data_IF_685939059139
#
_entry.id   IF_685939059139
#
_cell.length_a   1.000
_cell.length_b   1.000
_cell.length_c   1.000
_cell.angle_alpha   90.00
_cell.angle_beta   90.00
_cell.angle_gamma   90.00
#
_symmetry.space_group_name_H-M   'P 1'
#
loop_
_entity.id
_entity.type
_entity.pdbx_description
1 polymer ?
#
# COMPACT_ATOMS: atom_id res chain seq x y z
N UNK A 1 24.03 -21.58 7.87
CA UNK A 1 23.04 -20.75 7.51
C UNK A 1 23.54 -19.52 7.23
N UNK A 2 24.15 -18.65 8.30
CA UNK A 2 24.61 -17.25 7.94
C UNK A 2 25.44 -17.02 7.09
N UNK A 3 26.87 -17.82 6.49
CA UNK A 3 27.63 -17.68 5.41
C UNK A 3 27.09 -17.56 4.51
N UNK A 4 25.79 -18.52 3.97
CA UNK A 4 25.16 -18.63 3.06
C UNK A 4 24.40 -17.46 2.89
N UNK A 5 23.24 -16.60 3.99
CA UNK A 5 22.71 -15.43 3.62
C UNK A 5 24.03 -14.31 3.32
N UNK A 6 24.67 -14.28 4.09
CA UNK A 6 26.05 -13.22 3.58
C UNK A 6 26.57 -13.45 2.64
N UNK A 7 26.38 -14.36 1.54
CA UNK A 7 26.89 -14.59 0.32
C UNK A 7 25.99 -14.18 -0.38
N UNK A 8 24.52 -14.70 -0.23
CA UNK A 8 23.53 -14.22 -0.89
C UNK A 8 23.04 -12.89 -1.33
N UNK A 9 23.70 -11.97 -0.13
CA UNK A 9 23.19 -11.11 0.27
C UNK A 9 24.10 -10.55 -0.88
N UNK A 10 25.74 -10.41 -0.51
CA UNK A 10 26.92 -10.20 -1.71
C UNK A 10 26.64 -9.79 -2.60
N UNK A 11 25.49 -11.30 -3.30
CA UNK A 11 26.02 -11.27 -4.77
C UNK A 11 24.33 -10.68 -5.03
N UNK A 12 23.48 -10.34 -4.28
CA UNK A 12 22.05 -8.83 -5.13
C UNK A 12 22.43 -7.98 -5.15
N UNK A 13 23.19 -7.74 -3.71
CA UNK A 13 23.58 -6.20 -3.50
C UNK A 13 25.46 -6.13 -3.75
N UNK A 14 25.28 -5.86 -5.27
CA UNK A 14 26.70 -6.05 -5.82
C UNK A 14 27.11 -4.22 -5.54
N UNK A 15 28.29 -3.66 -5.67
CA UNK A 15 28.84 -2.77 -4.94
C UNK A 15 28.19 -1.69 -5.61
N UNK A 16 27.79 -1.70 -7.18
CA UNK A 16 27.26 -0.27 -7.88
C UNK A 16 25.85 -0.42 -7.11
N UNK A 17 24.81 -1.49 -6.89
CA UNK A 17 23.86 -1.31 -6.15
C UNK A 17 23.62 -0.53 -4.16
N UNK A 18 24.94 -0.82 -4.25
CA UNK A 18 24.84 0.54 -2.68
C UNK A 18 25.06 1.98 -3.37
N UNK A 19 25.59 2.04 -4.40
CA UNK A 19 26.21 3.25 -5.00
C UNK A 19 24.94 3.89 -5.49
N UNK A 20 23.75 3.18 -6.18
CA UNK A 20 23.05 3.13 -6.79
C UNK A 20 21.52 3.40 -5.84
N UNK A 21 21.66 2.75 -4.92
CA UNK A 21 20.56 2.94 -3.66
C UNK A 21 21.00 4.18 -3.07
N UNK A 22 22.29 4.29 -2.77
CA UNK A 22 22.54 6.01 -2.36
C UNK A 22 21.97 7.06 -3.20
N UNK A 23 22.36 7.20 -4.59
CA UNK A 23 21.78 7.80 -5.38
C UNK A 23 20.57 8.24 -5.48
N UNK A 24 19.62 6.67 -5.77
CA UNK A 24 18.34 6.52 -5.58
C UNK A 24 17.68 7.56 -4.35
N UNK A 25 18.26 7.02 -3.36
CA UNK A 25 17.85 7.93 -2.06
C UNK A 25 18.16 9.42 -2.15
N UNK A 26 19.07 10.29 -2.70
CA UNK A 26 19.50 11.44 -2.71
C UNK A 26 18.33 12.02 -3.65
N UNK A 27 18.43 11.78 -4.70
CA UNK A 27 17.31 11.76 -6.09
C UNK A 27 15.92 12.57 -5.27
N UNK A 28 15.34 11.07 -4.85
CA UNK A 28 14.29 10.83 -4.50
C UNK A 28 13.24 12.21 -3.38
N UNK A 29 14.95 12.59 -2.04
CA UNK A 29 14.80 13.47 -1.17
C UNK A 29 14.39 14.92 -2.29
N UNK A 30 15.14 15.11 -3.22
CA UNK A 30 14.88 16.39 -3.63
C UNK A 30 13.12 16.64 -4.73
N UNK A 31 12.57 15.37 -5.10
CA UNK A 31 11.46 15.29 -6.00
C UNK A 31 10.42 14.58 -5.04
N UNK A 32 9.99 14.53 -3.77
CA UNK A 32 9.25 13.62 -3.31
C UNK A 32 8.57 14.92 -2.40
N UNK A 33 7.31 14.96 -2.54
CA UNK A 33 6.57 16.34 -2.08
C UNK A 33 5.75 16.02 -1.01
N UNK A 34 4.89 14.57 -0.88
CA UNK A 34 4.24 13.70 0.08
C UNK A 34 4.91 12.44 0.16
N UNK A 35 4.36 12.38 1.60
CA UNK A 35 4.38 11.47 2.14
C UNK A 35 4.77 10.18 2.16
N UNK A 36 3.26 10.13 1.14
CA UNK A 36 2.80 8.83 0.05
C UNK A 36 3.94 8.96 -1.14
N UNK A 37 4.12 9.56 -1.47
CA UNK A 37 5.32 9.69 -2.68
C UNK A 37 6.80 9.15 -2.14
N UNK A 38 6.97 9.69 -0.72
CA UNK A 38 8.54 9.01 -0.60
C UNK A 38 7.91 7.56 -0.57
N UNK A 39 7.08 6.92 0.14
CA UNK A 39 6.74 5.42 0.59
C UNK A 39 7.07 4.78 -0.93
N UNK A 40 6.18 5.03 -1.75
CA UNK A 40 5.96 5.01 -2.51
C UNK A 40 7.63 4.40 -3.59
N UNK A 41 8.30 5.70 -3.84
CA UNK A 41 10.02 5.91 -4.02
C UNK A 41 10.58 4.95 -3.36
N UNK A 42 10.85 4.88 -2.01
CA UNK A 42 11.13 3.60 -1.47
C UNK A 42 11.20 2.52 -1.71
N UNK A 43 9.72 1.75 -1.92
CA UNK A 43 9.15 0.76 -2.47
C UNK A 43 10.01 0.33 -3.79
N UNK A 44 10.31 1.20 -4.54
CA UNK A 44 10.47 0.75 -5.75
C UNK A 44 12.12 -0.42 -5.45
N UNK A 45 12.47 0.12 -4.37
CA UNK A 45 14.24 -1.10 -4.16
C UNK A 45 13.67 -2.66 -3.47
N UNK A 46 12.53 -2.71 -2.44
CA UNK A 46 11.61 -3.90 -2.58
C UNK A 46 11.85 -4.59 -3.60
N UNK A 47 10.76 -3.81 -4.75
CA UNK A 47 10.86 -4.56 -5.65
C UNK A 47 11.76 -4.94 -6.39
N UNK A 48 12.95 -4.06 -6.73
CA UNK A 48 14.03 -4.54 -7.58
C UNK A 48 14.94 -5.96 -6.82
N UNK A 49 14.55 -6.07 -5.23
CA UNK A 49 15.49 -7.00 -4.83
C UNK A 49 13.98 -8.47 -5.34
N UNK A 50 13.19 -8.26 -5.23
CA UNK A 50 12.14 -9.21 -5.87
C UNK A 50 13.23 -10.07 -7.11
N UNK A 51 13.08 -9.29 -7.95
CA UNK A 51 13.64 -9.17 -9.30
C UNK A 51 14.68 -10.36 -9.07
N UNK A 52 15.64 -9.54 -8.36
CA UNK A 52 17.59 -10.00 -7.98
C UNK A 52 17.06 -11.31 -7.69
N UNK A 53 16.68 -11.61 -6.54
CA UNK A 53 16.48 -12.79 -5.89
C UNK A 53 15.93 -13.64 -6.45
N UNK A 54 14.54 -13.92 -7.07
CA UNK A 54 13.82 -14.56 -8.60
C UNK A 54 15.04 -14.76 -8.94
N UNK A 55 15.91 -14.12 -10.29
CA UNK A 55 16.59 -14.13 -11.36
C UNK A 55 18.01 -14.85 -10.72
N UNK A 56 18.64 -14.81 -9.59
CA UNK A 56 19.40 -15.57 -9.11
C UNK A 56 18.80 -17.12 -8.61
N UNK A 57 17.81 -17.37 -8.16
CA UNK A 57 17.73 -18.47 -8.15
C UNK A 57 17.29 -19.47 -9.37
N UNK A 58 16.53 -18.57 -10.33
CA UNK A 58 16.18 -19.03 -11.45
C UNK A 58 17.50 -19.64 -12.37
N UNK A 59 19.06 -18.36 -12.15
CA UNK A 59 20.01 -18.74 -13.01
C UNK A 59 21.23 -20.01 -12.39
N UNK A 60 20.68 -19.86 -11.09
CA UNK A 60 21.62 -21.04 -10.21
C UNK A 60 20.94 -22.64 -10.84
N UNK A 61 19.75 -22.78 -11.04
CA UNK A 61 18.74 -23.50 -11.44
C UNK A 61 19.07 -24.26 -12.86
N UNK A 62 19.64 -23.19 -13.74
CA UNK A 62 19.85 -23.35 -15.21
C UNK A 62 21.74 -23.94 -15.54
N UNK A 63 22.18 -23.18 -14.16
CA UNK A 63 24.16 -23.46 -14.52
C UNK A 63 24.00 -24.92 -13.57
N UNK A 64 23.07 -25.33 -13.73
CA UNK A 64 23.43 -27.25 -13.01
C UNK A 64 24.32 -27.60 -11.72
N UNK A 65 24.08 -26.42 -10.87
CA UNK A 65 24.52 -26.54 -9.61
C UNK A 65 23.59 -27.66 -8.74
N UNK A 66 22.71 -28.23 -8.96
CA UNK A 66 21.49 -28.94 -8.61
C UNK A 66 22.21 -30.16 -8.21
N UNK A 67 23.97 -31.01 -8.35
CA UNK A 67 24.25 -32.19 -8.08
C UNK A 67 24.69 -31.48 -6.90
N UNK A 68 25.53 -30.64 -7.12
CA UNK A 68 25.95 -29.93 -5.90
C UNK A 68 25.73 -29.39 -4.38
N UNK A 69 24.15 -28.93 -4.71
CA UNK A 69 23.38 -28.72 -3.80
C UNK A 69 22.88 -30.33 -3.45
N UNK A 70 22.35 -31.13 -4.10
CA UNK A 70 21.70 -32.15 -3.43
C UNK A 70 22.98 -32.66 -2.59
N UNK A 71 24.01 -32.62 -2.61
CA UNK A 71 25.16 -33.86 -1.48
C UNK A 71 25.24 -32.66 -0.54
N UNK A 72 25.28 -31.38 -0.42
CA UNK A 72 25.66 -30.18 0.34
C UNK A 72 24.12 -29.93 1.09
N UNK A 73 23.43 -30.42 0.90
CA UNK A 73 21.61 -30.13 1.47
C UNK A 73 20.55 -31.03 0.92
N UNK A 74 20.96 -31.96 1.36
CA UNK A 74 20.05 -33.77 1.22
C UNK A 74 18.64 -33.69 1.25
N UNK A 75 18.18 -32.55 2.30
CA UNK A 75 16.70 -32.43 2.39
C UNK A 75 16.41 -31.23 1.53
N UNK A 76 16.68 -30.61 0.56
CA UNK A 76 17.32 -29.04 0.45
C UNK A 76 16.05 -28.27 0.31
N UNK A 77 16.18 -27.92 2.06
CA UNK A 77 15.24 -26.39 2.29
C UNK A 77 16.38 -25.32 2.79
N UNK A 78 17.53 -25.68 2.85
CA UNK A 78 18.26 -24.54 3.34
C UNK A 78 19.08 -23.53 2.39
N UNK A 79 19.34 -23.96 0.77
CA UNK A 79 19.40 -22.88 -0.10
C UNK A 79 18.43 -21.79 -0.21
N UNK A 80 17.07 -22.21 -0.37
CA UNK A 80 16.10 -21.57 -0.44
C UNK A 80 15.75 -20.83 0.67
N UNK A 81 15.44 -21.43 1.87
CA UNK A 81 15.51 -20.60 3.68
C UNK A 81 16.42 -19.23 3.55
N UNK A 82 17.64 -19.63 2.76
CA UNK A 82 19.02 -18.50 3.06
C UNK A 82 18.47 -17.26 1.76
N UNK A 83 18.08 -18.04 0.69
CA UNK A 83 17.45 -17.11 -0.20
C UNK A 83 16.92 -16.12 0.55
N UNK A 84 15.48 -17.03 0.55
CA UNK A 84 14.25 -15.85 1.24
C UNK A 84 14.87 -15.04 2.50
N UNK A 85 15.84 -15.71 3.39
CA UNK A 85 16.19 -14.88 4.98
C UNK A 85 17.07 -13.39 4.44
N UNK A 86 18.06 -14.07 3.03
CA UNK A 86 18.76 -12.61 2.62
C UNK A 86 17.42 -11.26 2.24
N UNK A 87 16.74 -11.99 1.43
CA UNK A 87 15.50 -10.93 1.01
C UNK A 87 15.09 -10.25 1.78
N UNK A 88 14.86 -11.17 2.66
CA UNK A 88 14.15 -10.17 3.46
C UNK A 88 14.59 -9.13 5.07
N UNK A 89 16.26 -9.87 5.31
CA UNK A 89 17.21 -9.36 6.11
C UNK A 89 17.75 -7.61 5.04
N UNK A 90 17.83 -7.61 3.53
CA UNK A 90 18.32 -6.56 2.51
C UNK A 90 17.25 -5.64 2.88
N UNK A 91 15.90 -6.17 2.32
CA UNK A 91 15.10 -5.28 2.52
C UNK A 91 14.65 -4.74 3.93
N UNK A 92 14.83 -5.51 5.41
CA UNK A 92 15.02 -4.79 6.43
C UNK A 92 15.72 -3.13 6.46
N UNK A 93 17.21 -3.76 6.15
CA UNK A 93 18.11 -3.04 5.79
C UNK A 93 18.05 -1.85 4.89
N UNK A 94 17.50 -1.88 3.99
CA UNK A 94 17.50 -1.02 2.81
C UNK A 94 16.38 0.21 3.52
N UNK A 95 14.92 -0.53 3.94
CA UNK A 95 13.93 0.24 4.54
C UNK A 95 14.54 1.12 5.79
N UNK A 96 15.38 0.86 6.57
CA UNK A 96 15.62 0.91 7.87
C UNK A 96 16.94 1.98 7.63
N UNK A 97 17.88 1.85 6.25
CA UNK A 97 18.24 2.79 5.64
C UNK A 97 17.75 4.10 5.66
N UNK A 98 16.66 4.25 4.14
CA UNK A 98 15.25 5.17 3.39
C UNK A 98 14.87 5.34 4.66
N UNK A 99 14.91 4.66 6.63
CA UNK A 99 14.15 5.54 7.60
C UNK A 99 15.02 6.90 8.16
N UNK A 100 16.01 6.97 7.61
CA UNK A 100 16.89 7.91 8.48
C UNK A 100 16.94 9.36 7.78
N UNK A 101 16.69 9.59 6.42
CA UNK A 101 16.44 10.79 5.83
C UNK A 101 14.85 11.52 6.50
N UNK A 102 13.85 10.10 6.13
CA UNK A 102 12.39 10.53 6.31
C UNK A 102 12.69 10.99 7.58
N UNK A 103 12.67 10.70 9.10
CA UNK A 103 12.94 10.86 10.78
C UNK A 103 13.88 12.15 10.25
N UNK A 104 14.57 12.67 9.63
CA UNK A 104 15.63 13.90 9.68
C UNK A 104 14.74 14.84 9.38
N UNK A 105 14.01 14.57 7.99
CA UNK A 105 13.30 16.00 7.75
C UNK A 105 12.40 16.16 8.40
N UNK A 106 11.91 14.85 8.88
CA UNK A 106 10.22 15.49 9.51
C UNK A 106 10.90 16.07 10.99
N UNK A 107 12.26 15.30 11.90
CA UNK A 107 12.35 16.07 12.86
C UNK A 107 12.42 17.67 12.76
N UNK A 108 12.98 18.24 11.64
CA UNK A 108 13.19 19.35 11.06
C UNK A 108 12.55 20.22 11.25
N UNK A 109 10.78 19.73 10.26
CA UNK A 109 9.63 20.15 9.88
C UNK A 109 9.02 20.16 11.38
N UNK A 110 8.54 19.45 12.20
CA UNK A 110 8.07 19.11 13.58
C UNK A 110 8.69 20.32 14.49
N UNK A 111 10.00 20.89 14.35
CA UNK A 111 10.44 22.24 15.09
C UNK A 111 10.13 23.37 14.54
N UNK A 112 9.61 23.64 13.16
CA UNK A 112 9.08 24.69 12.70
C UNK A 112 7.26 24.78 12.86
N UNK A 113 6.40 23.60 13.09
CA UNK A 113 5.34 23.23 12.85
C UNK A 113 4.55 23.51 14.88
N UNK A 114 4.86 24.03 15.48
CA UNK A 114 4.21 23.99 16.52
C UNK A 114 2.87 24.14 17.40
N UNK A 115 2.28 24.65 16.04
CA UNK A 115 0.56 24.76 15.88
C UNK A 115 -0.34 24.20 15.39
N UNK A 116 0.12 23.42 14.18
CA UNK A 116 -1.17 23.08 13.54
C UNK A 116 -1.46 21.47 13.10
N UNK A 117 -2.41 21.07 13.48
CA UNK A 117 -2.29 19.38 12.47
C UNK A 117 -1.79 19.78 11.15
N UNK A 118 -2.06 19.65 10.42
CA UNK A 118 -1.48 19.61 8.78
C UNK A 118 -2.84 18.64 8.27
N UNK A 119 -3.54 19.47 7.72
CA UNK A 119 -4.67 18.68 6.99
C UNK A 119 -4.60 18.61 5.95
N UNK A 120 -4.72 16.75 4.87
CA UNK A 120 -4.69 17.21 3.31
C UNK A 120 -6.38 17.14 2.99
N UNK A 121 -6.52 18.03 1.84
CA UNK A 121 -7.38 18.50 1.38
C UNK A 121 -7.65 17.39 -0.12
N UNK A 122 -8.87 17.26 0.09
CA UNK A 122 -9.34 15.83 -0.81
C UNK A 122 -10.67 16.66 -1.60
N UNK A 123 -10.44 17.04 -2.81
CA UNK A 123 -12.17 17.51 -3.85
C UNK A 123 -13.07 16.16 -3.08
N UNK A 124 -14.69 16.56 -2.92
CA UNK A 124 -15.62 15.78 -3.03
C UNK A 124 -16.21 16.40 -3.82
N UNK A 125 -17.71 15.04 -4.23
CA UNK A 125 -18.49 15.14 -5.83
C UNK A 125 -19.82 15.75 -4.63
N UNK A 126 -19.98 16.86 -5.71
CA UNK A 126 -21.66 17.07 -4.82
C UNK A 126 -22.82 16.96 -6.09
N UNK A 127 -23.61 16.53 -5.87
CA UNK A 127 -25.25 15.73 -6.08
C UNK A 127 -26.28 16.83 -5.41
N UNK A 128 -27.16 16.65 -6.05
CA UNK A 128 -28.34 17.40 -5.82
C UNK A 128 -29.61 17.37 -6.41
N UNK A 129 -30.40 16.99 -5.21
CA UNK A 129 -32.24 16.67 -5.58
C UNK A 129 -33.16 17.08 -4.75
N UNK A 130 -33.57 18.66 -5.46
CA UNK A 130 -35.19 19.90 -4.13
C UNK A 130 -33.70 19.79 -3.29
N UNK A 131 -34.32 19.52 -1.81
CA UNK A 131 -33.96 19.91 -0.84
C UNK A 131 -32.21 18.94 -0.23
N UNK A 132 -32.26 17.69 -0.52
CA UNK A 132 -31.18 16.49 -0.52
C UNK A 132 -30.01 17.11 -1.25
N UNK A 133 -28.93 17.08 -0.81
CA UNK A 133 -27.57 17.62 -1.01
C UNK A 133 -26.71 16.23 -0.76
N UNK A 134 -26.14 15.24 -1.69
CA UNK A 134 -25.42 14.06 -1.75
C UNK A 134 -23.79 14.87 -1.86
N UNK A 135 -23.31 14.53 -0.86
CA UNK A 135 -21.72 14.45 -1.19
C UNK A 135 -21.07 13.48 -0.79
N UNK A 136 -20.34 13.15 -2.16
CA UNK A 136 -19.47 11.93 -2.26
C UNK A 136 -17.92 11.81 -2.70
N UNK A 137 -17.42 11.61 -2.02
CA UNK A 137 -16.03 10.86 -2.19
C UNK A 137 -15.63 10.06 -3.35
N UNK A 138 -14.79 10.60 -4.25
CA UNK A 138 -15.03 9.52 -5.58
C UNK A 138 -14.56 8.51 -5.19
N UNK A 139 -13.51 7.96 -4.62
CA UNK A 139 -12.87 7.12 -4.42
C UNK A 139 -13.28 6.11 -2.91
N UNK A 140 -14.92 6.21 -2.27
CA UNK A 140 -15.59 5.77 -1.58
C UNK A 140 -14.82 5.89 0.13
N UNK A 141 -14.85 5.29 0.24
CA UNK A 141 -14.22 5.68 2.35
C UNK A 141 -13.02 6.44 2.69
N UNK A 142 -13.62 7.05 3.25
CA UNK A 142 -12.15 8.16 4.21
C UNK A 142 -11.80 7.34 5.41
N UNK A 143 -10.92 7.69 6.02
CA UNK A 143 -10.37 7.63 7.55
C UNK A 143 -11.62 8.54 8.23
N UNK A 144 -11.59 7.89 9.66
CA UNK A 144 -12.65 8.12 10.65
C UNK A 144 -12.55 9.21 11.27
N UNK A 145 -10.85 9.91 11.55
CA UNK A 145 -11.03 11.46 11.95
C UNK A 145 -11.13 12.50 10.54
N UNK A 146 -11.35 12.18 9.39
CA UNK A 146 -12.03 12.77 8.23
C UNK A 146 -12.88 14.17 8.94
N UNK A 147 -12.25 15.22 8.87
CA UNK A 147 -13.73 16.30 8.22
C UNK A 147 -14.15 16.48 7.10
N UNK A 148 -15.05 17.00 7.35
CA UNK A 148 -16.09 17.43 6.08
C UNK A 148 -15.53 19.26 6.13
N UNK A 149 -15.03 19.83 4.84
CA UNK A 149 -15.04 21.08 4.61
C UNK A 149 -15.73 21.87 3.16
N UNK A 150 -17.11 22.53 3.74
CA UNK A 150 -17.65 23.19 2.69
C UNK A 150 -18.29 24.40 2.78
N UNK A 151 -18.37 25.00 1.53
CA UNK A 151 -18.90 26.77 1.72
C UNK A 151 -20.57 26.28 1.38
N UNK A 152 -20.97 27.07 2.06
CA UNK A 152 -22.26 27.16 1.92
C UNK A 152 -23.02 28.42 1.88
N UNK A 153 -23.59 29.20 1.02
CA UNK A 153 -24.52 30.37 1.09
C UNK A 153 -25.96 30.12 0.51
N UNK A 154 -26.70 31.04 0.87
CA UNK A 154 -27.95 31.12 1.00
C UNK A 154 -28.45 32.60 -0.17
N UNK A 155 -29.58 32.02 -0.49
CA UNK A 155 -30.10 33.57 -1.57
C UNK A 155 -31.09 34.21 -0.07
N UNK A 156 -31.02 33.68 0.95
CA UNK A 156 -32.05 34.47 2.12
C UNK A 156 -31.67 33.42 3.18
N UNK A 157 -30.74 34.45 4.38
CA UNK A 157 -30.49 33.90 5.61
C UNK A 157 -31.58 33.15 5.90
N UNK A 158 -31.48 31.83 6.69
CA UNK A 158 -32.84 31.07 7.45
C UNK A 158 -32.14 31.97 8.60
N UNK A 159 -33.89 32.70 9.02
CA UNK A 159 -34.24 33.16 10.38
C UNK A 159 -33.46 31.92 11.71
N UNK A 160 -33.71 30.83 11.27
CA UNK A 160 -33.03 30.24 12.48
C UNK A 160 -31.56 29.63 12.39
N UNK A 161 -30.91 29.57 13.51
CA UNK A 161 -29.21 29.57 13.54
C UNK A 161 -29.29 28.20 13.40
N UNK A 162 -28.73 27.46 11.93
CA UNK A 162 -28.67 26.33 11.59
C UNK A 162 -27.54 25.71 11.76
N UNK A 163 -26.89 26.51 12.81
CA UNK A 163 -24.73 26.50 13.23
C UNK A 163 -24.47 26.31 11.70
N UNK A 164 -24.53 26.99 10.58
CA UNK A 164 -23.61 27.42 9.62
C UNK A 164 -23.76 29.37 9.69
N UNK A 165 -22.21 29.83 9.38
CA UNK A 165 -22.42 30.91 9.16
C UNK A 165 -22.01 31.32 7.57
N UNK A 166 -22.80 32.07 6.82
CA UNK A 166 -22.75 32.57 5.26
C UNK A 166 -21.23 33.14 5.13
N UNK A 167 -20.61 32.85 3.73
CA UNK A 167 -19.67 32.49 3.50
C UNK A 167 -18.18 32.25 4.38
N UNK A 168 -18.48 31.54 5.29
CA UNK A 168 -17.71 30.24 6.11
C UNK A 168 -17.61 29.28 5.74
N UNK A 169 -16.58 29.08 5.27
CA UNK A 169 -16.52 27.07 5.37
C UNK A 169 -16.90 26.69 6.66
N UNK A 170 -18.17 25.53 6.67
CA UNK A 170 -18.69 25.40 7.71
C UNK A 170 -17.62 23.37 7.51
N UNK A 171 -17.15 23.02 8.85
CA UNK A 171 -16.20 22.18 9.05
C UNK A 171 -17.15 21.38 10.33
N UNK A 172 -17.30 19.98 9.88
CA UNK A 172 -17.51 18.94 11.27
C UNK A 172 -16.91 17.60 10.78
N UNK A 173 -16.51 17.01 11.76
CA UNK A 173 -15.82 15.37 11.50
C UNK A 173 -17.17 14.82 10.97
N UNK A 174 -16.53 13.56 10.49
CA UNK A 174 -17.52 12.53 9.64
C UNK A 174 -17.67 11.90 11.00
N UNK A 175 -19.18 11.26 10.67
CA UNK A 175 -19.57 10.27 11.49
C UNK A 175 -19.11 8.62 11.34
N UNK A 176 -18.89 7.98 11.88
CA UNK A 176 -18.26 6.39 11.29
C UNK A 176 -18.85 5.80 10.24
N UNK A 177 -20.25 5.97 9.98
CA UNK A 177 -20.65 5.76 8.97
C UNK A 177 -20.41 6.83 7.36
N UNK A 178 -20.60 7.84 7.85
CA UNK A 178 -20.83 8.49 6.85
C UNK A 178 -18.91 8.14 5.92
N UNK A 179 -17.75 8.17 6.90
CA UNK A 179 -16.62 8.11 6.92
C UNK A 179 -16.20 6.40 6.28
N UNK A 180 -16.91 5.31 6.82
CA UNK A 180 -17.36 4.19 5.48
C UNK A 180 -18.02 3.96 4.48
N UNK A 181 -18.64 4.54 4.14
CA UNK A 181 -19.84 4.65 2.72
C UNK A 181 -18.56 5.77 1.80
N UNK A 182 -18.10 6.91 2.78
CA UNK A 182 -17.64 8.13 1.75
C UNK A 182 -18.35 9.07 1.02
N UNK A 183 -19.82 8.93 2.01
CA UNK A 183 -21.07 10.12 1.90
C UNK A 183 -21.70 10.72 3.18
N UNK A 184 -22.58 11.71 2.43
CA UNK A 184 -22.41 12.48 3.79
C UNK A 184 -23.71 12.76 2.46
N UNK A 185 -25.15 12.85 3.51
CA UNK A 185 -26.09 13.44 2.47
C UNK A 185 -26.62 14.90 3.84
N UNK A 186 -27.06 15.93 3.40
CA UNK A 186 -26.85 17.21 4.24
C UNK A 186 -28.52 17.42 3.02
N UNK A 187 -29.64 17.67 4.38
CA UNK A 187 -31.08 18.54 4.21
C UNK A 187 -30.94 19.77 4.01
N UNK A 188 -31.06 20.80 3.13
CA UNK A 188 -30.51 22.14 3.50
C UNK A 188 -31.62 23.04 3.25
N UNK A 189 -31.91 23.97 3.84
CA UNK A 189 -33.60 24.87 3.52
C UNK A 189 -33.46 25.15 1.76
N UNK A 190 -34.49 25.63 1.68
CA UNK A 190 -34.59 26.10 0.42
C UNK A 190 -33.90 27.43 -0.01
N UNK A 191 -32.96 27.68 -1.16
CA UNK A 191 -32.14 28.68 -1.21
C UNK A 191 -30.73 28.70 -0.79
N UNK A 192 -30.55 27.15 -0.29
CA UNK A 192 -28.86 27.00 -0.01
C UNK A 192 -28.37 26.59 -1.37
N UNK A 193 -27.06 26.53 -1.34
CA UNK A 193 -26.21 26.18 -2.29
C UNK A 193 -24.77 25.61 -1.56
N UNK A 194 -24.79 24.72 -2.41
CA UNK A 194 -23.19 24.05 -1.83
C UNK A 194 -22.29 24.46 -2.69
N UNK A 195 -21.56 25.48 -2.52
CA UNK A 195 -20.26 25.22 -3.79
C UNK A 195 -18.78 24.19 -3.75
N UNK A 196 -19.57 23.23 -5.02
CA UNK A 196 -18.49 21.83 -5.29
C UNK A 196 -16.89 22.77 -5.37
N UNK A 197 -16.66 23.19 -6.03
CA UNK A 197 -15.48 23.86 -5.62
C UNK A 197 -14.64 23.63 -4.66
N UNK A 198 -15.65 24.25 -3.66
CA UNK A 198 -15.08 24.28 -2.07
C UNK A 198 -15.31 22.99 -1.53
N UNK A 199 -15.97 22.14 -1.77
CA UNK A 199 -16.17 20.79 -1.03
C UNK A 199 -14.93 19.90 -1.17
N UNK A 200 -14.47 19.82 0.46
CA UNK A 200 -13.29 19.22 1.06
C UNK A 200 -13.30 18.06 1.58
N UNK A 201 -13.07 16.88 1.05
CA UNK A 201 -12.71 16.34 2.77
C UNK A 201 -11.32 16.49 3.30
N UNK A 202 -11.00 17.20 4.58
CA UNK A 202 -9.83 17.28 5.28
C UNK A 202 -9.42 16.03 6.25
N UNK A 203 -8.38 15.37 5.56
CA UNK A 203 -8.02 14.32 6.37
C UNK A 203 -6.72 14.53 6.71
N UNK A 204 -6.32 14.40 8.07
CA UNK A 204 -5.34 14.40 8.92
C UNK A 204 -3.93 13.82 8.72
N UNK A 205 -3.18 14.44 8.03
CA UNK A 205 -1.67 14.26 7.98
C UNK A 205 -1.52 12.82 9.01
N UNK A 206 -0.26 11.80 8.93
CA UNK A 206 -0.77 11.18 9.70
C UNK A 206 0.75 11.55 10.45
N UNK A 207 0.79 11.81 11.49
CA UNK A 207 1.92 12.40 12.15
C UNK A 207 3.20 11.90 12.29
N UNK A 208 4.17 12.44 12.59
CA UNK A 208 5.86 11.78 12.42
C UNK A 208 5.73 10.28 13.27
N UNK A 209 4.92 10.39 14.46
CA UNK A 209 5.14 8.82 15.03
C UNK A 209 4.98 7.82 14.29
N UNK A 210 3.82 8.01 13.38
CA UNK A 210 3.37 6.85 12.56
C UNK A 210 4.21 5.92 11.57
N UNK A 211 5.25 6.73 11.24
CA UNK A 211 6.50 6.65 9.99
C UNK A 211 6.99 5.15 10.53
N UNK A 212 7.61 4.85 11.80
CA UNK A 212 8.40 3.15 12.16
C UNK A 212 7.37 2.24 12.02
N UNK A 213 5.94 2.46 12.22
CA UNK A 213 5.06 1.70 11.90
C UNK A 213 4.86 1.48 10.57
N UNK A 214 4.38 2.36 9.72
CA UNK A 214 4.69 2.34 8.20
C UNK A 214 5.40 1.45 7.82
N UNK A 215 6.55 1.80 7.88
CA UNK A 215 8.27 1.04 7.02
C UNK A 215 8.20 -0.51 7.39
N UNK A 216 7.65 -0.56 9.41
CA UNK A 216 7.23 -2.18 9.67
C UNK A 216 6.26 -2.61 9.01
N UNK A 217 4.87 -2.12 8.52
CA UNK A 217 3.81 -2.61 7.92
C UNK A 217 4.22 -2.62 6.30
N UNK A 218 4.91 -2.02 6.05
CA UNK A 218 5.65 -1.89 4.92
C UNK A 218 6.36 -3.45 4.19
N UNK A 219 7.36 -3.56 5.02
CA UNK A 219 8.37 -4.51 5.29
C UNK A 219 7.57 -5.70 5.47
N UNK A 220 6.52 -5.79 6.18
CA UNK A 220 5.97 -7.36 6.66
C UNK A 220 5.33 -7.47 5.37
N UNK A 221 4.87 -6.68 4.41
CA UNK A 221 3.49 -6.91 2.90
C UNK A 221 4.93 -7.64 1.85
N UNK A 222 6.11 -6.51 2.38
CA UNK A 222 7.25 -7.17 1.64
C UNK A 222 7.60 -8.88 1.77
N UNK A 223 7.88 -9.01 3.12
CA UNK A 223 7.96 -10.48 3.80
C UNK A 223 7.03 -11.50 2.90
N UNK A 224 5.46 -11.29 2.98
CA UNK A 224 4.90 -12.18 2.55
C UNK A 224 4.98 -12.23 1.07
N UNK A 225 5.24 -11.24 0.10
CA UNK A 225 5.63 -11.04 -1.47
C UNK A 225 6.94 -12.00 -1.57
N UNK A 226 7.27 -11.98 -0.98
CA UNK A 226 9.17 -12.75 -1.24
C UNK A 226 8.87 -14.65 -1.29
N UNK A 227 7.62 -14.70 -0.06
CA UNK A 227 7.00 -15.86 0.20
C UNK A 227 6.46 -16.58 -1.11
N UNK A 228 5.72 -15.44 -1.73
CA UNK A 228 4.84 -16.35 -2.97
C UNK A 228 5.81 -15.99 -4.17
N UNK A 229 6.67 -15.16 -4.58
CA UNK A 229 7.95 -14.98 -5.27
C UNK A 229 8.28 -16.34 -5.16
N UNK A 230 9.30 -16.68 -4.23
CA UNK A 230 9.95 -17.78 -4.04
C UNK A 230 9.25 -19.26 -4.50
N UNK A 231 7.93 -19.56 -3.96
CA UNK A 231 6.79 -20.38 -4.61
C UNK A 231 6.81 -20.18 -6.09
N UNK A 232 6.58 -18.90 -6.71
CA UNK A 232 6.51 -19.03 -7.67
C UNK A 232 7.56 -19.85 -8.97
N UNK A 233 8.97 -19.03 -8.38
CA UNK A 233 10.32 -19.74 -8.60
C UNK A 233 10.21 -20.99 -9.10
N UNK A 234 9.51 -21.72 -7.63
CA UNK A 234 10.16 -23.36 -7.34
C UNK A 234 9.30 -23.83 -7.94
N UNK A 235 7.92 -22.48 -8.57
CA UNK A 235 6.94 -23.81 -9.30
C UNK A 235 7.25 -24.25 -10.73
N UNK A 236 8.75 -23.55 -11.09
CA UNK A 236 9.28 -23.57 -12.54
C UNK A 236 8.81 -21.98 -13.26
N UNK A 237 8.15 -21.24 -13.06
CA UNK A 237 7.68 -19.94 -13.48
C UNK A 237 9.01 -18.98 -13.64
N UNK A 238 9.11 -18.54 -14.59
CA UNK A 238 10.58 -17.90 -14.79
C UNK A 238 10.81 -16.21 -14.01
N UNK A 239 11.41 -16.45 -13.56
CA UNK A 239 11.96 -15.26 -12.44
C UNK A 239 10.97 -13.61 -12.47
N UNK A 240 11.64 -13.48 -13.68
CA UNK A 240 10.44 -12.16 -14.27
C UNK A 240 9.05 -12.17 -13.91
N UNK A 241 8.21 -13.23 -14.81
CA UNK A 241 7.13 -13.73 -14.70
C UNK A 241 6.27 -13.78 -13.19
N UNK A 242 7.56 -14.36 -12.38
CA UNK A 242 7.22 -15.16 -10.85
C UNK A 242 7.02 -13.30 -10.32
N UNK A 243 7.81 -12.60 -10.52
CA UNK A 243 8.17 -11.33 -9.43
C UNK A 243 6.99 -10.31 -10.31
N UNK A 244 6.35 -10.51 -11.57
CA UNK A 244 5.35 -9.70 -11.63
C UNK A 244 4.13 -10.30 -11.05
N UNK A 245 3.73 -11.59 -11.40
CA UNK A 245 2.66 -12.07 -11.00
C UNK A 245 2.28 -11.90 -9.31
N UNK A 246 3.43 -11.66 -8.13
CA UNK A 246 3.68 -11.91 -7.13
C UNK A 246 3.14 -10.55 -6.68
N UNK A 247 3.61 -9.08 -7.66
CA UNK A 247 2.98 -8.15 -7.49
C UNK A 247 1.29 -8.01 -7.63
N UNK A 248 1.18 -8.83 -8.83
CA UNK A 248 -0.34 -8.55 -8.95
C UNK A 248 -1.03 -10.00 -8.34
N UNK A 249 -0.57 -10.36 -7.63
CA UNK A 249 -1.59 -11.03 -6.78
C UNK A 249 -1.77 -10.13 -5.24
N UNK A 250 -1.02 -9.22 -4.89
CA UNK A 250 -0.87 -8.43 -4.00
C UNK A 250 -1.96 -7.66 -4.26
N UNK A 251 -2.22 -7.27 -5.93
CA UNK A 251 -2.40 -5.66 -5.99
C UNK A 251 -4.21 -6.06 -6.40
N UNK A 252 -4.19 -7.51 -6.12
CA UNK A 252 -5.72 -8.01 -6.43
C UNK A 252 -6.60 -7.65 -4.79
N UNK A 253 -5.47 -7.34 -3.72
CA UNK A 253 -6.32 -6.73 -2.69
C UNK A 253 -6.49 -5.39 -2.92
N UNK A 254 -6.41 -4.63 -3.85
CA UNK A 254 -6.74 -2.98 -4.32
C UNK A 254 -8.01 -3.07 -4.86
N UNK A 255 -8.62 -4.37 -5.59
CA UNK A 255 -9.41 -4.24 -6.71
C UNK A 255 -10.63 -4.26 -6.04
N UNK A 256 -11.32 -3.17 -6.68
CA UNK A 256 -12.63 -2.24 -6.03
C UNK A 256 -14.03 -2.45 -7.41
N UNK A 257 -14.76 -3.29 -7.11
CA UNK A 257 -16.16 -3.33 -8.35
C UNK A 257 -16.64 -1.69 -8.48
N UNK A 258 -16.30 -1.39 -9.59
CA UNK A 258 -16.78 -0.02 -10.47
C UNK A 258 -17.90 0.05 -10.03
N UNK A 259 -18.27 1.35 -9.06
CA UNK A 259 -19.73 1.75 -8.25
C UNK A 259 -21.17 2.05 -9.43
N UNK A 260 -20.47 2.45 -10.71
CA UNK A 260 -21.64 2.84 -11.39
C UNK A 260 -21.62 2.62 -13.00
N UNK A 261 -21.71 1.40 -13.38
CA UNK A 261 -21.38 0.86 -15.14
C UNK A 261 -22.46 0.15 -14.82
N UNK A 262 -23.71 -0.09 -16.26
CA UNK A 262 -24.28 -0.89 -17.02
C UNK A 262 -23.64 -2.04 -17.25
N UNK A 263 -23.17 -3.40 -16.35
CA UNK A 263 -22.28 -4.17 -16.52
C UNK A 263 -22.88 -5.47 -17.55
N UNK A 264 -22.79 -5.64 -18.88
CA UNK A 264 -22.52 -6.92 -19.72
C UNK A 264 -22.40 -8.04 -18.98
N UNK A 265 -23.57 -9.08 -19.49
CA UNK A 265 -23.66 -10.41 -18.29
C UNK A 265 -22.04 -11.41 -18.79
N UNK A 266 -21.00 -11.00 -19.77
CA UNK A 266 -19.94 -11.31 -19.22
C UNK A 266 -18.88 -10.60 -18.95
N UNK A 267 -19.27 -9.39 -18.42
CA UNK A 267 -18.42 -8.51 -17.76
C UNK A 267 -18.90 -8.55 -16.14
N UNK A 268 -20.03 -9.34 -15.72
CA UNK A 268 -20.35 -9.34 -14.43
C UNK A 268 -19.89 -10.85 -13.80
N UNK A 269 -19.24 -12.16 -14.73
CA UNK A 269 -19.16 -13.27 -14.29
C UNK A 269 -17.02 -12.79 -13.89
N UNK A 270 -16.61 -12.22 -14.35
CA UNK A 270 -14.83 -11.67 -14.39
C UNK A 270 -15.53 -11.11 -13.26
N UNK A 271 -15.97 -9.59 -13.00
CA UNK A 271 -16.19 -8.89 -12.27
C UNK A 271 -16.40 -9.69 -10.55
N UNK A 272 -17.59 -10.95 -10.68
CA UNK A 272 -17.75 -11.58 -9.55
C UNK A 272 -16.67 -12.43 -9.09
N UNK A 273 -15.59 -13.05 -9.79
CA UNK A 273 -14.70 -14.18 -10.03
C UNK A 273 -13.55 -12.96 -9.38
N UNK A 274 -13.15 -12.05 -9.61
CA UNK A 274 -12.32 -10.89 -9.19
C UNK A 274 -12.84 -10.45 -7.77
N UNK A 275 -13.97 -10.18 -7.39
CA UNK A 275 -14.60 -9.88 -5.98
C UNK A 275 -14.89 -11.26 -5.26
N UNK A 276 -14.90 -11.91 -5.33
CA UNK A 276 -14.81 -13.64 -5.06
C UNK A 276 -13.34 -13.77 -4.39
N UNK A 277 -12.28 -13.09 -5.53
CA UNK A 277 -10.65 -13.59 -4.88
C UNK A 277 -10.27 -12.78 -4.57
N UNK A 278 -10.55 -11.49 -4.91
CA UNK A 278 -10.35 -10.13 -3.21
C UNK A 278 -11.12 -10.13 -2.21
N UNK A 279 -12.16 -11.10 -2.16
CA UNK A 279 -12.94 -11.06 -0.71
C UNK A 279 -11.41 -12.22 0.04
N UNK A 280 -10.77 -13.07 -0.57
CA UNK A 280 -9.56 -14.18 -0.01
C UNK A 280 -8.57 -13.59 0.63
N UNK A 281 -8.23 -12.25 0.21
CA UNK A 281 -6.94 -11.54 0.05
C UNK A 281 -7.48 -10.62 1.39
N UNK A 282 -6.71 -10.50 2.60
CA UNK A 282 -7.00 -9.38 2.94
C UNK A 282 -6.80 -7.95 2.60
N UNK A 283 -7.36 -7.23 3.58
CA UNK A 283 -7.11 -5.38 3.31
C UNK A 283 -5.89 -5.24 3.44
N UNK A 284 -4.97 -4.70 2.45
CA UNK A 284 -4.06 -3.98 2.21
C UNK A 284 -3.71 -2.84 1.69
N UNK A 285 -4.79 -2.68 1.45
CA UNK A 285 -4.83 -1.27 0.69
C UNK A 285 -4.40 -0.19 1.29
N UNK A 286 -4.00 0.08 2.64
CA UNK A 286 -2.80 0.91 3.33
C UNK A 286 -1.62 0.60 2.86
N UNK A 287 -1.29 -0.30 2.48
CA UNK A 287 0.06 -0.77 2.65
C UNK A 287 0.66 -0.24 0.67
N UNK A 288 -0.37 0.25 0.13
CA UNK A 288 -0.22 -0.02 -1.65
C UNK A 288 -0.39 1.59 -1.59
N UNK A 289 -1.38 2.38 -0.89
CA UNK A 289 -1.46 3.66 -1.07
C UNK A 289 -0.26 3.97 -1.24
N UNK A 290 -0.25 5.07 -2.33
CA UNK A 290 0.76 6.17 -2.98
C UNK A 290 0.58 7.12 -3.15
N UNK A 291 1.42 8.16 -3.01
CA UNK A 291 1.09 9.82 -3.17
C UNK A 291 -0.08 10.17 -3.01
N UNK A 292 -1.42 11.03 -3.54
CA UNK A 292 -1.93 11.41 -2.52
C UNK A 292 -3.04 10.57 -2.08
N UNK A 293 -3.60 9.00 -2.55
CA UNK A 293 -3.54 8.23 -1.86
C UNK A 293 -3.77 7.95 -0.46
N UNK A 294 -2.41 8.44 -0.04
CA UNK A 294 -1.59 7.17 1.16
C UNK A 294 -2.52 8.18 1.94
N UNK A 295 -2.46 9.48 2.26
CA UNK A 295 -3.34 10.00 3.24
C UNK A 295 -4.72 9.39 3.31
N UNK A 296 -5.14 8.93 2.68
CA UNK A 296 -6.88 8.63 2.69
C UNK A 296 -6.81 7.05 3.49
N UNK A 297 -5.86 6.03 2.99
CA UNK A 297 -5.82 4.91 3.32
C UNK A 297 -4.48 4.15 4.53
N UNK A 298 -3.77 5.39 5.17
CA UNK A 298 -2.54 4.86 5.97
C UNK A 298 -2.94 4.05 7.10
N UNK A 299 -4.55 3.93 7.52
CA UNK A 299 -4.98 3.71 8.83
C UNK A 299 -6.24 2.68 8.07
N UNK A 300 -6.43 2.13 6.74
CA UNK A 300 -7.73 1.15 6.42
C UNK A 300 -6.87 -0.30 6.33
N UNK A 301 -5.56 -0.11 6.42
CA UNK A 301 -5.26 -1.85 6.95
C UNK A 301 -4.77 -1.80 8.16
N UNK A 302 -5.98 -3.37 8.77
CA UNK A 302 -5.56 -4.08 10.19
C UNK A 302 -5.01 -4.72 10.69
N UNK A 303 -4.12 -4.34 11.58
CA UNK A 303 -3.09 -5.69 11.96
C UNK A 303 -3.60 -6.98 11.81
N UNK A 304 -4.57 -6.74 11.73
CA UNK A 304 -5.57 -8.47 11.20
C UNK A 304 -5.11 -8.90 10.00
N UNK A 305 -4.78 -7.99 8.86
CA UNK A 305 -5.14 -8.36 7.81
C UNK A 305 -3.13 -8.44 7.21
N UNK A 306 -2.62 -7.61 7.83
CA UNK A 306 -0.99 -7.73 7.70
C UNK A 306 -0.72 -9.36 8.26
N UNK A 307 -1.24 -9.89 9.43
CA UNK A 307 -1.53 -11.11 9.80
C UNK A 307 -1.55 -12.46 9.00
N UNK A 308 -3.09 -11.58 8.44
CA UNK A 308 -3.51 -12.72 7.53
C UNK A 308 -2.57 -12.64 5.79
N UNK A 309 -2.24 -11.48 5.85
CA UNK A 309 -1.21 -11.56 4.50
C UNK A 309 0.41 -12.35 4.80
N UNK A 310 0.69 -12.51 6.06
CA UNK A 310 1.71 -13.38 6.42
C UNK A 310 1.34 -14.56 6.44
N UNK A 311 0.42 -14.70 6.69
CA UNK A 311 -0.12 -16.49 7.07
C UNK A 311 -0.25 -16.43 5.33
N UNK A 312 -0.22 -16.23 4.47
CA UNK A 312 -0.51 -16.48 3.04
C UNK A 312 1.41 -16.56 2.37
N UNK A 313 1.80 -15.55 2.83
CA UNK A 313 3.28 -15.96 2.63
C UNK A 313 3.79 -16.78 3.79
N UNK A 314 3.51 -16.80 4.47
CA UNK A 314 3.81 -18.23 5.53
C UNK A 314 3.61 -19.76 4.83
N UNK A 315 2.49 -19.69 4.19
CA UNK A 315 1.83 -20.80 3.68
C UNK A 315 3.02 -21.10 2.46
N UNK A 316 2.97 -19.97 1.14
CA UNK A 316 3.41 -20.06 0.03
C UNK A 316 5.09 -20.44 0.17
N UNK A 317 5.58 -20.26 1.65
CA UNK A 317 7.04 -20.84 1.86
C UNK A 317 6.79 -21.85 2.45
N UNK A 318 5.99 -22.31 3.00
CA UNK A 318 5.39 -24.04 3.53
C UNK A 318 5.27 -24.79 2.01
N UNK A 319 4.38 -24.31 1.06
CA UNK A 319 4.42 -24.85 -0.33
C UNK A 319 5.95 -25.07 -1.16
N UNK A 320 6.40 -24.08 -0.58
CA UNK A 320 7.86 -24.08 -1.58
C UNK A 320 8.91 -24.74 -1.33
N UNK A 321 8.60 -25.19 0.25
CA UNK A 321 9.61 -26.12 1.01
C UNK A 321 9.46 -27.64 0.23
N UNK A 322 8.05 -27.42 0.56
CA UNK A 322 7.25 -28.99 0.19
C UNK A 322 7.44 -29.26 -1.71
N UNK A 323 7.47 -28.17 -2.07
CA UNK A 323 7.83 -28.27 -3.95
C UNK A 323 9.19 -29.06 -4.20
N UNK A 324 9.52 -30.15 -3.25
CA UNK A 324 10.81 -31.01 -3.89
C UNK A 324 10.37 -32.17 -4.06
N UNK A 325 10.41 -33.05 -5.49
CA UNK A 325 10.19 -34.35 -5.82
C UNK A 325 8.72 -34.67 -6.09
N UNK A 326 8.02 -34.06 -7.20
CA UNK A 326 7.42 -34.71 -8.23
C UNK A 326 7.79 -34.69 -9.74
N UNK A 327 9.00 -35.67 -9.50
CA UNK A 327 10.07 -36.24 -10.82
C UNK A 327 10.35 -37.61 -10.42
N UNK A 328 9.29 -38.22 -10.06
CA UNK A 328 9.17 -39.73 -10.14
C UNK A 328 8.00 -40.23 -10.88
N UNK A 329 8.05 -39.70 -12.07
CA UNK A 329 6.85 -40.15 -13.35
C UNK A 329 7.74 -40.33 -14.27
#
# INVERSE_FOLDING_TARGET
MIRLIIAAIRQAIWPWGIIGLAAWLAIGNQLIRTHGDYLAWVSFAPIMLMFRFAGMSEQRRRSGWRMEERLRDPRGWRLPSAEYLAAVVSCALILGVASFPAIAASKLAARDSQTAADFAEHPLVVAHSGYLWRVVHPHGRLPANSRLALLIEWDHYPQNDFGFTPGKIFRRDFTAAEAESGEVTLTLPPGARIHSEFARAEVEVPYFDSYPKLLLMQWLFFVGLFGINLLLVRLRIRASLASLASLAIASLGLWQAPVALPVEAGQTLLINMMAAVSSWIPDLRGLYAVGLNFELRVGASSTIDILGWLGIGGLALFLSFRARYWETS
#
